data_IF_969564936481
#
_entry.id   IF_969564936481
#
_cell.length_a   1.000
_cell.length_b   1.000
_cell.length_c   1.000
_cell.angle_alpha   90.00
_cell.angle_beta   90.00
_cell.angle_gamma   90.00
#
_symmetry.space_group_name_H-M   'P 1'
#
loop_
_entity.id
_entity.type
_entity.pdbx_description
1 polymer ?
#
# COMPACT_ATOMS: atom_id res chain seq x y z
N UNK A 1 22.99 40.94 -41.88
CA UNK A 1 24.69 40.78 -41.64
C UNK A 1 25.03 40.70 -40.16
N UNK A 2 25.93 39.96 -39.69
CA UNK A 2 26.67 38.99 -40.12
C UNK A 2 27.03 38.15 -38.74
N UNK A 3 27.35 37.04 -39.96
CA UNK A 3 28.17 35.84 -39.42
C UNK A 3 28.39 35.22 -37.98
N UNK A 4 28.20 34.12 -38.17
CA UNK A 4 29.32 32.93 -37.51
C UNK A 4 30.34 32.58 -37.09
N UNK A 5 30.90 31.92 -35.90
CA UNK A 5 32.20 31.33 -36.43
C UNK A 5 31.66 29.82 -35.30
N UNK A 6 31.75 28.91 -36.14
CA UNK A 6 32.21 27.54 -35.38
C UNK A 6 33.20 27.39 -34.59
N UNK A 7 33.67 26.71 -33.63
CA UNK A 7 34.85 26.13 -33.21
C UNK A 7 34.72 24.62 -33.31
N UNK A 8 35.25 24.02 -33.68
CA UNK A 8 35.07 22.65 -33.56
C UNK A 8 36.25 22.22 -32.75
N UNK A 9 36.79 21.34 -31.57
CA UNK A 9 38.06 20.78 -31.38
C UNK A 9 37.65 19.09 -31.24
N UNK A 10 38.41 18.54 -32.16
CA UNK A 10 38.72 17.20 -31.59
C UNK A 10 39.82 16.85 -30.89
N UNK A 11 39.70 15.41 -30.47
CA UNK A 11 40.86 14.49 -30.23
C UNK A 11 40.48 13.79 -28.38
N UNK A 12 41.07 12.48 -27.57
CA UNK A 12 41.34 11.91 -28.24
C UNK A 12 41.24 10.52 -27.63
N UNK A 13 41.16 9.16 -28.48
CA UNK A 13 40.70 8.26 -28.33
C UNK A 13 41.59 7.51 -27.30
N UNK A 14 41.66 6.77 -26.09
CA UNK A 14 41.90 5.73 -25.42
C UNK A 14 41.78 4.61 -25.70
N UNK A 15 42.42 3.32 -26.51
CA UNK A 15 41.75 2.14 -26.22
C UNK A 15 43.47 1.24 -25.55
N UNK A 16 42.61 1.14 -24.60
CA UNK A 16 43.47 -0.14 -23.68
C UNK A 16 43.12 -1.25 -24.41
N UNK A 17 43.76 -2.23 -24.48
CA UNK A 17 43.81 -3.54 -25.03
C UNK A 17 44.50 -4.49 -24.48
N UNK A 18 44.03 -5.18 -23.35
CA UNK A 18 44.67 -6.22 -22.73
C UNK A 18 44.00 -7.89 -23.22
N UNK A 19 44.74 -8.66 -23.58
CA UNK A 19 44.66 -9.74 -24.12
C UNK A 19 43.94 -10.62 -23.49
N UNK A 20 42.92 -11.43 -24.22
CA UNK A 20 42.63 -12.56 -24.04
C UNK A 20 44.28 -13.55 -23.88
N UNK A 21 44.02 -15.07 -22.20
CA UNK A 21 43.96 -15.77 -22.60
C UNK A 21 42.69 -16.93 -22.56
N UNK A 22 42.69 -17.75 -23.61
CA UNK A 22 41.68 -18.54 -23.75
C UNK A 22 42.54 -19.88 -23.06
N UNK A 23 41.52 -20.72 -22.17
CA UNK A 23 41.40 -21.64 -21.60
C UNK A 23 40.27 -22.77 -22.51
N UNK A 24 40.10 -23.30 -23.19
CA UNK A 24 39.09 -24.37 -23.35
C UNK A 24 38.89 -25.06 -21.82
N UNK A 25 37.65 -25.41 -21.49
CA UNK A 25 37.50 -26.56 -21.38
C UNK A 25 35.79 -26.42 -20.87
N UNK A 26 35.06 -27.55 -21.34
CA UNK A 26 34.16 -28.24 -21.08
C UNK A 26 32.81 -28.09 -20.93
N UNK A 27 31.74 -27.80 -21.47
CA UNK A 27 30.06 -27.65 -21.06
C UNK A 27 29.98 -28.74 -19.83
N UNK A 28 29.44 -28.47 -18.64
CA UNK A 28 28.48 -29.13 -17.88
C UNK A 28 27.61 -27.97 -17.58
N UNK A 29 25.85 -28.13 -18.86
CA UNK A 29 25.03 -27.40 -18.10
C UNK A 29 24.55 -27.18 -16.53
N UNK A 30 25.00 -26.54 -15.94
CA UNK A 30 24.35 -26.16 -14.55
C UNK A 30 23.74 -25.00 -14.53
N UNK A 31 22.78 -24.45 -15.08
CA UNK A 31 21.56 -23.35 -14.89
C UNK A 31 21.29 -23.79 -13.60
N UNK A 32 22.33 -23.67 -12.76
CA UNK A 32 21.77 -23.16 -11.37
C UNK A 32 21.68 -21.76 -11.22
N UNK A 33 20.32 -21.03 -11.38
CA UNK A 33 20.11 -19.65 -11.21
C UNK A 33 19.97 -19.66 -9.84
N UNK A 34 20.81 -18.93 -9.42
CA UNK A 34 21.33 -18.56 -7.81
C UNK A 34 19.74 -17.46 -7.45
N UNK A 35 18.67 -17.98 -7.42
CA UNK A 35 17.56 -17.11 -7.27
C UNK A 35 17.51 -16.35 -5.83
N UNK A 36 18.14 -17.09 -4.92
CA UNK A 36 17.93 -16.56 -3.79
C UNK A 36 18.53 -15.63 -2.92
N UNK A 37 18.68 -14.23 -3.73
CA UNK A 37 19.20 -13.51 -3.49
C UNK A 37 18.93 -12.29 -4.41
N UNK A 38 18.23 -12.13 -5.16
CA UNK A 38 17.72 -10.90 -6.19
C UNK A 38 16.87 -10.48 -5.50
N UNK A 39 17.26 -8.66 -5.38
CA UNK A 39 16.92 -8.20 -5.39
C UNK A 39 15.60 -7.76 -5.12
N UNK A 40 14.62 -7.73 -4.43
CA UNK A 40 13.45 -6.91 -5.48
C UNK A 40 12.87 -5.42 -5.15
N UNK A 41 11.53 -4.91 -5.54
CA UNK A 41 11.46 -3.42 -5.28
C UNK A 41 9.86 -4.03 -4.49
N UNK A 42 9.88 -3.58 -3.25
CA UNK A 42 8.33 -3.35 -2.74
C UNK A 42 7.43 -1.90 -2.99
N UNK A 43 6.24 -1.95 -3.16
CA UNK A 43 5.72 -1.10 -3.59
C UNK A 43 4.15 -1.20 -2.78
N UNK A 44 3.35 0.16 -2.44
CA UNK A 44 2.12 0.24 -1.74
C UNK A 44 1.38 0.98 -2.63
N UNK A 45 0.26 1.11 -2.88
CA UNK A 45 -0.62 1.93 -2.95
C UNK A 45 -1.87 2.18 -2.73
N UNK A 46 -3.15 3.31 -2.28
CA UNK A 46 -4.04 3.57 -2.04
C UNK A 46 -4.79 4.46 -2.77
N UNK A 47 -5.67 3.41 -2.68
CA UNK A 47 -7.03 4.72 -3.59
C UNK A 47 -8.28 4.58 -2.33
N UNK A 48 -8.46 5.91 -1.70
CA UNK A 48 -9.63 6.25 -1.04
C UNK A 48 -10.63 7.05 -1.49
N UNK A 49 -12.41 6.97 -1.26
CA UNK A 49 -12.80 7.98 -1.26
C UNK A 49 -13.82 7.80 -0.84
N UNK A 50 -14.84 8.87 -0.78
CA UNK A 50 -16.05 9.41 -0.02
C UNK A 50 -17.13 8.81 -1.52
N UNK A 51 -18.31 8.15 -0.69
CA UNK A 51 -19.30 8.20 -1.75
C UNK A 51 -20.57 7.73 -0.98
N UNK A 52 -21.71 8.16 -1.92
CA UNK A 52 -23.05 7.67 -1.20
C UNK A 52 -23.09 6.17 -0.94
N UNK A 53 -23.82 5.52 0.30
CA UNK A 53 -23.68 4.31 0.83
C UNK A 53 -24.89 3.68 -0.38
N UNK A 54 -24.36 3.15 -0.74
CA UNK A 54 -25.36 1.93 -2.37
C UNK A 54 -26.54 1.68 -1.49
N UNK A 55 -26.64 1.08 -0.31
CA UNK A 55 -27.71 0.72 -0.51
C UNK A 55 -28.86 1.36 0.71
N UNK A 56 -28.31 3.30 1.27
CA UNK A 56 -28.95 3.90 1.82
C UNK A 56 -28.55 5.09 1.20
N UNK A 57 -28.74 5.33 -0.24
CA UNK A 57 -28.99 6.84 -0.74
C UNK A 57 -29.76 7.72 0.02
N UNK A 58 -28.82 8.28 1.48
CA UNK A 58 -29.58 9.04 1.93
C UNK A 58 -28.64 10.27 2.01
N UNK A 59 -28.74 11.26 2.58
CA UNK A 59 -27.66 12.59 3.04
C UNK A 59 -27.71 12.02 4.36
N UNK A 60 -27.89 11.34 4.74
CA UNK A 60 -27.42 11.18 6.30
C UNK A 60 -26.67 9.78 6.34
N UNK A 61 -26.23 9.25 5.17
CA UNK A 61 -25.62 7.80 5.56
C UNK A 61 -24.19 8.08 3.99
N UNK A 62 -23.44 7.38 4.41
CA UNK A 62 -22.25 7.57 3.57
C UNK A 62 -21.24 5.81 3.37
N UNK A 63 -20.59 6.27 2.40
CA UNK A 63 -19.61 5.06 2.26
C UNK A 63 -17.88 5.51 1.81
N UNK A 64 -17.23 5.08 2.78
CA UNK A 64 -16.04 5.71 2.64
C UNK A 64 -14.98 4.03 2.28
N UNK A 65 -14.73 4.06 1.68
CA UNK A 65 -13.57 2.89 1.13
C UNK A 65 -12.11 3.29 0.81
N UNK A 66 -11.23 2.55 1.57
CA UNK A 66 -10.12 2.54 1.12
C UNK A 66 -9.52 1.12 0.63
N UNK A 67 -9.18 0.95 -1.13
CA UNK A 67 -8.32 0.13 -1.58
C UNK A 67 -6.91 -0.23 -1.12
N UNK A 68 -5.99 -0.94 -0.85
CA UNK A 68 -5.14 -1.00 -0.76
C UNK A 68 -4.05 -2.11 -1.43
N UNK A 69 -3.43 -1.78 -1.64
CA UNK A 69 -2.28 -3.44 -2.45
C UNK A 69 -0.77 -2.73 -2.05
N UNK A 70 -0.18 -3.90 -1.61
CA UNK A 70 1.18 -3.90 -1.39
C UNK A 70 1.96 -5.18 -2.66
N UNK A 71 2.45 -4.81 -3.40
CA UNK A 71 3.60 -5.59 -4.41
C UNK A 71 4.77 -5.85 -3.93
N UNK A 72 5.67 -7.12 -4.13
CA UNK A 72 6.76 -7.36 -4.40
C UNK A 72 6.75 -7.56 -5.77
N UNK A 73 8.13 -7.10 -6.40
CA UNK A 73 8.22 -7.06 -7.73
C UNK A 73 9.30 -7.19 -8.27
N UNK A 74 10.21 -8.21 -9.00
CA UNK A 74 11.15 -8.41 -9.91
C UNK A 74 11.72 -7.00 -10.62
N UNK A 75 13.18 -7.32 -11.12
CA UNK A 75 13.92 -6.02 -11.71
C UNK A 75 12.98 -5.47 -12.73
N UNK A 76 12.39 -5.94 -13.69
CA UNK A 76 11.51 -5.80 -14.66
C UNK A 76 10.03 -5.30 -13.83
N UNK A 77 9.48 -5.12 -12.93
CA UNK A 77 8.51 -4.67 -12.74
C UNK A 77 7.81 -5.85 -12.78
N UNK A 78 7.84 -7.40 -12.92
CA UNK A 78 6.98 -8.32 -12.74
C UNK A 78 6.73 -8.73 -11.22
N UNK A 79 5.32 -8.68 -10.70
CA UNK A 79 4.83 -9.25 -9.69
C UNK A 79 5.40 -11.09 -9.08
N UNK A 80 6.28 -10.83 -8.22
CA UNK A 80 6.49 -11.78 -7.56
C UNK A 80 5.40 -12.25 -6.22
N UNK A 81 4.89 -11.27 -5.43
CA UNK A 81 3.67 -11.33 -4.98
C UNK A 81 2.83 -10.04 -4.67
N UNK A 82 1.63 -10.33 -4.11
CA UNK A 82 0.94 -9.07 -4.09
C UNK A 82 -0.48 -9.40 -3.16
N UNK A 83 -0.44 -8.59 -2.10
CA UNK A 83 -1.77 -8.21 -1.37
C UNK A 83 -2.54 -7.29 -1.33
N UNK A 84 -4.09 -7.19 -1.17
CA UNK A 84 -4.76 -6.72 -1.35
C UNK A 84 -5.75 -6.90 -0.15
N UNK A 85 -6.22 -5.49 0.04
CA UNK A 85 -7.46 -5.83 0.91
C UNK A 85 -8.34 -4.31 1.58
N UNK A 86 -8.84 -3.85 1.97
CA UNK A 86 -10.02 -3.07 1.68
C UNK A 86 -10.77 -2.94 3.26
N UNK A 87 -10.62 -1.56 3.26
CA UNK A 87 -11.22 -0.75 4.60
C UNK A 87 -12.76 -0.72 3.56
N UNK A 88 -14.06 -0.41 4.20
CA UNK A 88 -15.16 0.00 3.72
C UNK A 88 -16.38 0.13 5.29
N UNK A 89 -15.97 1.16 5.32
CA UNK A 89 -16.77 1.96 5.92
C UNK A 89 -17.86 2.70 6.28
N UNK A 90 -19.23 2.33 6.55
CA UNK A 90 -20.58 3.11 6.44
C UNK A 90 -21.35 3.88 7.39
N UNK A 91 -21.29 5.29 7.95
CA UNK A 91 -21.75 5.84 8.99
C UNK A 91 -22.83 6.31 8.57
N UNK A 92 -23.64 6.16 9.22
CA UNK A 92 -25.20 6.48 9.14
C UNK A 92 -26.04 7.59 10.37
N UNK A 93 -26.19 8.97 10.30
CA UNK A 93 -25.94 9.52 11.16
C UNK A 93 -27.51 9.15 11.98
N UNK A 94 -28.59 8.98 11.37
CA UNK A 94 -29.73 8.40 12.10
C UNK A 94 -29.08 6.62 13.09
N UNK A 95 -28.30 6.54 13.30
CA UNK A 95 -27.69 5.48 13.06
C UNK A 95 -26.23 5.20 14.53
N UNK A 96 -26.72 5.34 15.77
CA UNK A 96 -25.39 6.15 16.69
C UNK A 96 -24.72 7.56 16.18
N UNK A 97 -25.27 7.98 15.70
CA UNK A 97 -24.55 9.51 15.25
C UNK A 97 -23.80 9.34 14.24
N UNK A 98 -23.52 8.12 13.84
CA UNK A 98 -22.63 7.94 12.56
C UNK A 98 -21.42 7.46 12.55
N UNK A 99 -21.64 6.63 14.17
CA UNK A 99 -20.55 5.48 14.79
C UNK A 99 -20.80 3.83 14.19
N UNK A 100 -19.79 3.83 13.65
CA UNK A 100 -19.37 2.35 13.13
C UNK A 100 -19.04 1.31 13.75
N UNK A 101 -19.25 0.73 14.72
CA UNK A 101 -18.52 -0.60 15.80
C UNK A 101 -17.88 -1.45 15.09
N UNK A 102 -17.69 -1.68 13.69
CA UNK A 102 -17.34 -2.73 13.20
C UNK A 102 -16.33 -2.34 11.95
N UNK A 103 -14.97 -2.19 12.22
CA UNK A 103 -14.47 -1.70 11.19
C UNK A 103 -13.30 -2.87 11.29
N UNK A 104 -13.48 -3.76 11.10
CA UNK A 104 -12.47 -4.71 10.01
C UNK A 104 -12.36 -4.28 8.85
N UNK A 105 -11.27 -4.49 8.15
CA UNK A 105 -11.34 -4.75 6.83
C UNK A 105 -12.40 -5.96 6.21
N UNK A 106 -12.40 -6.00 4.80
CA UNK A 106 -12.92 -7.17 4.14
C UNK A 106 -12.35 -8.37 4.07
N UNK A 107 -11.22 -8.50 4.00
CA UNK A 107 -10.41 -9.10 4.23
C UNK A 107 -10.41 -10.04 6.01
N UNK A 108 -10.53 -9.35 7.11
CA UNK A 108 -10.34 -9.65 8.54
C UNK A 108 -11.51 -10.03 8.83
N UNK A 109 -12.63 -9.53 8.05
CA UNK A 109 -14.17 -10.01 7.69
C UNK A 109 -14.26 -11.42 7.51
N UNK A 110 -13.91 -11.81 6.54
CA UNK A 110 -13.50 -12.97 6.02
C UNK A 110 -15.70 -13.68 6.13
N UNK A 111 -15.89 -14.83 6.26
CA UNK A 111 -17.54 -15.13 6.02
C UNK A 111 -18.30 -13.85 6.21
N UNK A 112 -17.95 -13.71 7.67
CA UNK A 112 -18.94 -12.30 7.96
C UNK A 112 -19.20 -11.22 7.35
N UNK A 113 -18.12 -11.22 5.85
CA UNK A 113 -18.34 -10.04 4.90
C UNK A 113 -20.04 -10.17 4.29
N UNK A 114 -20.35 -12.02 4.43
CA UNK A 114 -21.69 -12.59 3.39
C UNK A 114 -21.88 -12.36 2.32
N UNK A 115 -20.71 -12.09 1.42
CA UNK A 115 -21.10 -12.45 0.10
C UNK A 115 -21.18 -13.55 -0.69
N UNK A 116 -20.76 -14.36 -0.08
CA UNK A 116 -21.12 -15.65 -0.68
C UNK A 116 -22.25 -16.32 -1.12
N UNK A 117 -23.29 -16.13 -0.86
CA UNK A 117 -24.80 -16.14 -1.05
C UNK A 117 -25.13 -15.57 -2.22
N UNK A 118 -24.45 -14.30 -2.83
CA UNK A 118 -24.68 -13.56 -3.69
C UNK A 118 -24.17 -13.49 -4.50
N UNK A 119 -22.90 -14.15 -4.47
CA UNK A 119 -21.81 -14.39 -5.48
C UNK A 119 -22.59 -15.73 -6.22
N UNK A 120 -21.83 -15.01 -8.01
CA UNK A 120 -22.27 -16.30 -9.27
C UNK A 120 -21.41 -17.69 -9.01
N UNK A 121 -20.30 -17.34 -8.37
CA UNK A 121 -19.44 -18.83 -7.96
C UNK A 121 -19.57 -18.97 -6.92
N UNK A 122 -20.23 -18.96 -5.66
CA UNK A 122 -20.77 -19.21 -4.84
C UNK A 122 -19.11 -18.81 -2.93
N UNK A 123 -18.45 -17.68 -3.87
CA UNK A 123 -17.20 -17.59 -3.08
C UNK A 123 -17.32 -16.00 -2.31
N UNK A 124 -16.68 -16.14 -1.36
CA UNK A 124 -16.65 -14.51 -0.12
C UNK A 124 -15.83 -13.94 -1.21
N UNK A 125 -15.66 -12.35 -0.26
CA UNK A 125 -14.99 -11.62 -0.93
C UNK A 125 -13.22 -12.06 -1.27
N UNK A 126 -12.92 -12.50 0.24
CA UNK A 126 -11.42 -13.11 -0.14
C UNK A 126 -11.05 -14.15 -0.29
N UNK A 127 -11.82 -15.12 -0.75
CA UNK A 127 -12.02 -16.24 -1.55
C UNK A 127 -11.35 -15.41 -3.46
N UNK A 128 -12.14 -14.36 -3.84
CA UNK A 128 -11.64 -13.95 -4.69
C UNK A 128 -10.79 -13.30 -5.12
N UNK A 129 -10.60 -12.33 -3.83
CA UNK A 129 -9.36 -11.64 -3.92
C UNK A 129 -8.31 -12.35 -4.12
N UNK A 130 -8.33 -13.32 -3.36
CA UNK A 130 -7.12 -14.80 -3.16
C UNK A 130 -6.41 -15.35 -4.54
N UNK A 131 -7.78 -14.76 -5.77
CA UNK A 131 -7.87 -15.85 -6.88
C UNK A 131 -6.95 -14.70 -7.97
N UNK A 132 -7.51 -13.15 -7.55
CA UNK A 132 -6.94 -11.89 -8.43
C UNK A 132 -5.83 -12.07 -7.92
N UNK A 133 -5.06 -12.08 -6.65
CA UNK A 133 -3.67 -11.65 -6.05
C UNK A 133 -3.03 -13.35 -6.90
N UNK A 134 -3.26 -14.64 -6.94
CA UNK A 134 -2.64 -15.85 -7.79
C UNK A 134 -2.38 -15.30 -9.60
N UNK A 135 -3.22 -15.00 -9.96
CA UNK A 135 -3.41 -14.89 -11.35
C UNK A 135 -2.52 -13.29 -11.60
N UNK A 136 -2.24 -12.12 -10.36
CA UNK A 136 -1.67 -11.61 -11.12
C UNK A 136 -0.17 -11.76 -10.84
N UNK A 137 0.63 -12.85 -10.35
CA UNK A 137 1.49 -12.97 -10.16
C UNK A 137 2.68 -13.30 -11.66
N UNK A 138 3.51 -12.85 -11.52
CA UNK A 138 4.05 -13.21 -13.11
C UNK A 138 3.91 -11.84 -13.86
N UNK A 139 3.08 -11.44 -13.97
CA UNK A 139 2.46 -10.31 -14.48
C UNK A 139 3.24 -9.16 -14.69
N UNK A 140 3.43 -7.89 -14.98
CA UNK A 140 3.15 -6.21 -15.50
C UNK A 140 2.16 -5.31 -14.96
N UNK A 141 1.95 -4.01 -14.86
CA UNK A 141 1.20 -3.07 -14.74
C UNK A 141 0.13 -3.41 -15.68
N UNK A 142 0.79 -3.41 -16.99
CA UNK A 142 0.11 -3.40 -18.24
C UNK A 142 -0.67 -4.95 -18.57
N UNK A 143 -0.31 -5.66 -18.21
CA UNK A 143 -1.19 -6.97 -18.26
C UNK A 143 -2.19 -7.45 -17.14
N UNK A 144 -2.11 -6.95 -15.74
CA UNK A 144 -2.76 -6.64 -14.91
C UNK A 144 -4.20 -5.87 -15.48
N UNK A 145 -3.37 -4.60 -15.69
CA UNK A 145 -4.87 -3.62 -16.34
C UNK A 145 -5.56 -4.36 -17.85
N UNK A 146 -4.96 -5.28 -18.20
CA UNK A 146 -5.69 -5.65 -19.41
C UNK A 146 -6.64 -7.08 -18.82
N UNK A 147 -6.25 -7.50 -17.99
CA UNK A 147 -7.40 -8.59 -17.41
C UNK A 147 -8.53 -8.05 -16.74
N UNK A 148 -9.26 -7.18 -16.86
CA UNK A 148 -10.74 -6.23 -17.11
C UNK A 148 -10.72 -5.59 -18.48
N UNK A 149 -12.15 -5.91 -18.75
CA UNK A 149 -12.97 -5.02 -20.08
C UNK A 149 -13.27 -3.75 -19.23
N UNK A 150 -13.67 -2.90 -20.03
CA UNK A 150 -13.89 -1.64 -19.72
C UNK A 150 -15.31 -1.08 -18.43
N UNK A 151 -16.08 -2.50 -18.31
CA UNK A 151 -16.61 -2.27 -17.43
C UNK A 151 -16.14 -2.38 -15.73
N UNK A 152 -14.81 -2.85 -16.15
CA UNK A 152 -14.12 -3.34 -14.65
C UNK A 152 -14.26 -4.50 -14.20
N UNK A 153 -14.94 -5.93 -14.91
CA UNK A 153 -15.01 -6.71 -14.41
C UNK A 153 -14.04 -7.82 -15.38
N UNK A 154 -13.56 -8.83 -14.90
CA UNK A 154 -12.78 -9.58 -15.42
C UNK A 154 -12.72 -10.32 -16.98
N UNK A 155 -12.34 -9.77 -17.74
CA UNK A 155 -12.24 -10.39 -19.14
C UNK A 155 -11.23 -11.28 -19.29
N UNK A 156 -10.32 -11.77 -18.67
CA UNK A 156 -9.15 -12.77 -19.00
C UNK A 156 -10.05 -13.86 -18.18
N UNK A 157 -9.96 -14.90 -19.30
CA UNK A 157 -10.55 -16.83 -18.77
C UNK A 157 -10.08 -16.99 -17.54
N UNK A 158 -8.96 -16.88 -16.97
CA UNK A 158 -8.32 -17.45 -15.60
C UNK A 158 -9.08 -16.73 -14.58
N UNK A 159 -8.88 -15.33 -14.56
CA UNK A 159 -9.41 -14.35 -13.80
C UNK A 159 -10.70 -14.55 -13.48
N UNK A 160 -11.58 -14.48 -14.60
CA UNK A 160 -13.15 -14.76 -14.42
C UNK A 160 -13.42 -15.80 -13.61
N UNK A 161 -12.75 -17.14 -13.93
CA UNK A 161 -13.10 -18.29 -12.83
C UNK A 161 -13.29 -18.16 -11.37
N UNK A 162 -12.02 -17.60 -11.19
CA UNK A 162 -11.76 -17.02 -9.41
C UNK A 162 -12.78 -15.74 -8.82
N UNK A 163 -12.39 -14.27 -9.74
CA UNK A 163 -12.99 -13.15 -9.15
C UNK A 163 -14.12 -12.78 -10.27
N UNK A 164 -15.15 -12.90 -9.69
CA UNK A 164 -16.32 -12.59 -10.35
C UNK A 164 -17.00 -10.50 -10.05
N UNK A 165 -16.19 -10.28 -8.82
CA UNK A 165 -16.51 -9.10 -8.40
C UNK A 165 -16.12 -7.35 -9.37
N UNK A 166 -15.82 -6.58 -9.10
CA UNK A 166 -15.47 -5.43 -9.94
C UNK A 166 -14.38 -5.11 -9.06
N UNK A 167 -13.08 -5.87 -10.12
CA UNK A 167 -11.77 -5.60 -10.69
C UNK A 167 -11.34 -4.78 -10.83
N UNK A 168 -11.85 -3.87 -11.29
CA UNK A 168 -11.05 -2.49 -11.78
C UNK A 168 -10.25 -1.47 -10.86
N UNK A 169 -11.10 -1.79 -9.33
CA UNK A 169 -9.97 -1.28 -8.28
C UNK A 169 -8.77 -1.68 -8.36
N UNK A 170 -8.92 -2.82 -8.15
CA UNK A 170 -7.76 -4.06 -7.92
C UNK A 170 -6.63 -3.63 -8.61
N UNK A 171 -7.00 -3.65 -9.97
CA UNK A 171 -5.92 -4.02 -11.21
C UNK A 171 -5.66 -1.98 -10.87
N UNK A 172 -5.94 -1.19 -10.70
CA UNK A 172 -6.03 0.21 -10.69
C UNK A 172 -4.73 0.32 -9.92
N UNK A 173 -4.95 -0.02 -8.21
CA UNK A 173 -4.07 0.02 -7.08
C UNK A 173 -3.20 -0.92 -7.06
N UNK A 174 -3.19 -1.93 -7.65
CA UNK A 174 -1.98 -3.17 -8.19
C UNK A 174 -1.19 -2.11 -9.61
N UNK A 175 -1.68 -1.76 -9.98
CA UNK A 175 -0.75 -1.30 -10.95
C UNK A 175 -0.11 0.59 -10.24
N UNK A 176 -0.63 1.10 -9.78
CA UNK A 176 -0.55 2.13 -8.56
C UNK A 176 0.86 1.91 -7.79
N UNK A 177 0.49 0.59 -7.21
CA UNK A 177 1.77 0.04 -6.39
C UNK A 177 3.24 -0.42 -7.06
N UNK A 178 3.12 -1.28 -8.31
CA UNK A 178 3.88 -1.28 -8.88
C UNK A 178 4.74 -0.07 -9.10
N UNK A 179 4.07 1.11 -9.88
CA UNK A 179 4.97 1.97 -9.90
C UNK A 179 5.41 3.18 -9.00
N UNK A 180 4.85 2.54 -7.80
CA UNK A 180 5.52 3.34 -6.55
C UNK A 180 7.07 2.36 -5.93
N UNK A 181 7.20 1.38 -6.98
CA UNK A 181 7.75 0.29 -6.26
C UNK A 181 9.47 0.48 -5.65
N UNK A 182 9.90 0.59 -4.92
CA UNK A 182 11.29 0.97 -5.17
C UNK A 182 12.57 -0.22 -4.17
N UNK A 183 13.24 -0.10 -4.52
CA UNK A 183 14.46 -1.40 -3.65
C UNK A 183 14.85 -0.48 -1.84
N UNK A 184 14.37 -0.91 -1.14
CA UNK A 184 13.75 -0.76 -0.15
C UNK A 184 14.32 -1.93 0.56
N UNK A 185 15.27 -2.63 0.34
CA UNK A 185 15.72 -3.90 1.12
C UNK A 185 14.78 -5.51 1.15
N UNK A 186 14.03 -5.82 0.72
CA UNK A 186 13.31 -6.69 0.39
C UNK A 186 14.02 -7.98 -0.32
N UNK A 187 13.82 -8.75 -0.57
CA UNK A 187 14.92 -10.15 -1.30
C UNK A 187 13.34 -10.91 -2.17
N UNK A 188 13.60 -11.40 -3.75
CA UNK A 188 12.81 -11.39 -3.74
C UNK A 188 11.81 -13.55 -3.25
N UNK A 189 13.02 -13.87 -2.54
CA UNK A 189 12.20 -14.41 -1.32
C UNK A 189 11.75 -14.36 -0.80
N UNK A 190 11.37 -12.84 0.38
CA UNK A 190 10.80 -12.89 1.31
C UNK A 190 8.94 -12.62 0.86
N UNK A 191 8.55 -12.86 2.43
CA UNK A 191 6.95 -13.27 2.50
C UNK A 191 6.64 -11.37 2.58
N UNK A 192 5.94 -10.93 1.24
CA UNK A 192 5.07 -10.05 1.41
C UNK A 192 3.40 -9.64 2.20
N UNK A 193 3.43 -8.92 3.27
CA UNK A 193 2.01 -8.54 3.96
C UNK A 193 1.33 -7.47 3.85
N UNK A 194 0.40 -7.47 3.86
CA UNK A 194 -0.25 -6.45 4.10
C UNK A 194 -1.08 -6.25 5.11
N UNK A 195 -1.16 -4.81 5.62
CA UNK A 195 -2.01 -5.16 6.89
C UNK A 195 -3.24 -3.29 6.80
N UNK A 196 -4.85 -3.30 7.38
CA UNK A 196 -5.01 -1.64 7.06
C UNK A 196 -5.67 -1.93 8.56
N UNK A 197 -5.75 -0.98 9.23
CA UNK A 197 -7.12 -0.70 10.74
C UNK A 197 -7.36 0.84 10.67
N UNK A 198 -8.88 0.77 10.62
CA UNK A 198 -9.60 1.59 10.41
C UNK A 198 -9.57 2.32 11.66
N UNK A 199 -10.01 3.35 12.40
CA UNK A 199 -10.25 3.92 14.03
C UNK A 199 -11.17 5.24 13.18
N UNK A 200 -12.29 5.60 14.25
CA UNK A 200 -13.21 6.74 14.61
C UNK A 200 -11.56 7.92 15.22
N UNK A 201 -11.84 9.36 14.45
CA UNK A 201 -10.82 9.76 15.14
C UNK A 201 -11.72 10.61 16.47
N UNK A 202 -10.90 10.58 17.78
CA UNK A 202 -11.24 10.66 19.02
C UNK A 202 -12.09 11.82 19.24
N UNK A 203 -12.05 13.08 18.21
CA UNK A 203 -12.45 14.19 18.05
C UNK A 203 -13.41 14.32 17.70
N UNK A 204 -14.24 13.61 17.05
CA UNK A 204 -15.65 13.87 15.87
C UNK A 204 -16.46 14.30 16.95
N UNK A 205 -17.31 14.46 16.03
CA UNK A 205 -18.33 15.24 16.78
C UNK A 205 -19.38 15.62 16.12
N UNK A 206 -20.62 16.28 16.46
CA UNK A 206 -22.05 16.12 16.03
C UNK A 206 -21.80 17.40 14.58
N UNK A 207 -20.71 17.72 14.63
CA UNK A 207 -20.58 18.74 13.38
C UNK A 207 -19.34 17.98 12.53
N UNK A 208 -18.85 16.87 12.77
CA UNK A 208 -17.77 16.65 12.12
C UNK A 208 -17.06 14.74 12.63
N UNK A 209 -17.48 14.15 11.46
CA UNK A 209 -16.97 12.89 11.75
C UNK A 209 -15.97 12.62 11.13
N UNK A 210 -14.58 12.07 11.27
CA UNK A 210 -13.12 11.32 10.44
C UNK A 210 -13.30 9.96 11.22
N UNK A 211 -12.79 9.43 10.21
CA UNK A 211 -12.01 7.81 10.19
C UNK A 211 -10.86 8.23 9.61
N UNK A 212 -9.72 7.61 10.16
CA UNK A 212 -8.68 7.51 10.04
C UNK A 212 -8.16 5.79 9.50
N UNK A 213 -7.66 5.92 8.59
CA UNK A 213 -7.03 4.23 8.20
C UNK A 213 -5.33 4.63 7.97
N UNK A 214 -4.98 3.57 8.79
CA UNK A 214 -3.62 3.47 8.85
C UNK A 214 -3.38 2.26 7.69
N UNK A 215 -1.50 1.79 7.05
CA UNK A 215 -1.52 0.96 6.33
C UNK A 215 -0.47 0.75 6.78
N UNK A 216 -0.02 -0.60 6.45
CA UNK A 216 1.19 -0.98 6.42
C UNK A 216 1.45 -2.32 5.64
N UNK A 217 2.88 -2.09 4.64
CA UNK A 217 3.17 -3.39 3.83
C UNK A 217 4.87 -3.17 4.41
N UNK A 218 4.71 -5.12 4.80
CA UNK A 218 6.62 -5.39 5.24
C UNK A 218 6.31 -6.58 4.32
N UNK A 219 7.83 -6.64 4.27
CA UNK A 219 8.40 -7.94 3.66
C UNK A 219 9.28 -8.41 4.91
N UNK A 220 9.14 -10.11 5.41
CA UNK A 220 9.96 -10.25 6.19
C UNK A 220 10.56 -11.72 5.73
N UNK A 221 12.24 -11.53 6.19
CA UNK A 221 12.48 -12.54 6.24
C UNK A 221 12.22 -13.90 6.44
N UNK A 222 13.05 -15.06 6.54
CA UNK A 222 12.56 -16.73 7.33
C UNK A 222 12.79 -16.44 8.29
N UNK A 223 13.51 -15.62 9.23
CA UNK A 223 13.39 -15.55 10.52
C UNK A 223 12.32 -14.28 11.02
N UNK A 224 11.08 -13.63 10.41
CA UNK A 224 10.10 -13.09 11.07
C UNK A 224 10.97 -11.66 11.26
N UNK A 225 12.13 -11.27 10.45
CA UNK A 225 12.56 -9.87 10.58
C UNK A 225 11.64 -9.23 9.41
N UNK A 226 11.67 -7.55 9.26
CA UNK A 226 11.23 -6.74 8.66
C UNK A 226 12.36 -6.51 7.28
N UNK A 227 12.55 -6.59 6.07
CA UNK A 227 13.34 -6.43 5.61
C UNK A 227 13.03 -4.96 4.55
N UNK A 228 11.78 -4.61 4.33
CA UNK A 228 11.14 -3.98 3.66
C UNK A 228 10.20 -3.40 5.05
N UNK A 229 9.90 -1.79 5.24
CA UNK A 229 8.25 -1.35 5.51
C UNK A 229 8.19 -0.32 4.82
N UNK A 230 6.54 0.16 4.35
CA UNK A 230 6.51 1.26 4.07
C UNK A 230 4.95 1.32 4.91
N UNK A 231 4.59 1.98 5.14
CA UNK A 231 3.06 3.15 6.47
C UNK A 231 2.92 4.20 5.22
N UNK A 232 1.17 4.40 5.28
CA UNK A 232 0.70 5.31 5.26
C UNK A 232 -0.48 5.54 5.71
N UNK A 233 -1.12 6.75 5.65
CA UNK A 233 -2.45 6.90 6.22
C UNK A 233 -3.50 7.70 5.64
N UNK A 234 -4.82 7.62 5.27
CA UNK A 234 -5.69 8.33 5.32
C UNK A 234 -6.41 8.71 5.90
N UNK A 235 -7.11 9.97 5.74
CA UNK A 235 -8.26 10.62 6.62
C UNK A 235 -9.41 11.12 6.02
N UNK A 236 -10.36 10.33 6.41
CA UNK A 236 -12.05 10.53 5.71
C UNK A 236 -12.41 12.01 6.72
N UNK A 237 -12.30 12.86 6.61
CA UNK A 237 -12.91 14.12 6.98
C UNK A 237 -14.07 14.01 6.48
N UNK A 238 -15.33 13.85 7.36
CA UNK A 238 -16.48 14.47 7.09
C UNK A 238 -17.47 15.36 7.47
N UNK A 239 -18.20 16.32 7.12
CA UNK A 239 -18.25 17.66 7.69
C UNK A 239 -19.92 17.15 7.89
N UNK A 240 -20.99 17.58 9.10
CA UNK A 240 -22.27 17.63 9.42
C UNK A 240 -22.99 18.58 9.43
N UNK A 241 -24.16 18.97 8.70
CA UNK A 241 -25.23 20.51 8.66
C UNK A 241 -26.49 19.92 8.70
N UNK A 242 -26.95 20.27 9.61
CA UNK A 242 -28.46 20.13 9.72
C UNK A 242 -29.25 18.85 9.74
N UNK A 243 -28.41 18.01 10.31
CA UNK A 243 -28.32 16.40 10.67
C UNK A 243 -28.06 15.69 9.22
N UNK A 244 -27.59 16.21 8.35
CA UNK A 244 -26.57 15.31 6.96
C UNK A 244 -25.50 15.72 6.25
N UNK A 245 -24.96 15.00 6.12
CA UNK A 245 -22.99 15.26 5.41
C UNK A 245 -23.22 16.05 4.34
N UNK A 246 -22.54 16.86 4.22
CA UNK A 246 -21.69 18.22 3.58
C UNK A 246 -20.59 17.69 2.68
N UNK A 247 -20.21 16.73 3.11
CA UNK A 247 -18.25 16.55 2.67
C UNK A 247 -18.94 16.33 1.02
N UNK A 248 -17.33 16.82 0.21
CA UNK A 248 -17.25 16.82 -0.80
C UNK A 248 -17.00 14.85 -1.20
N UNK A 249 -17.39 14.73 -2.16
CA UNK A 249 -17.60 13.39 -2.68
C UNK A 249 -16.67 12.89 -3.75
N UNK A 250 -15.78 11.72 -3.52
CA UNK A 250 -15.05 11.48 -4.74
C UNK A 250 -13.43 11.38 -4.07
N UNK A 251 -12.47 10.80 -4.98
CA UNK A 251 -11.00 10.22 -4.24
C UNK A 251 -10.34 11.26 -3.15
N UNK A 252 -9.66 11.30 -2.24
CA UNK A 252 -9.04 11.58 -1.37
C UNK A 252 -7.66 11.11 -1.71
N UNK A 253 -6.58 12.09 -1.45
CA UNK A 253 -5.49 11.69 -1.60
C UNK A 253 -5.13 10.90 0.49
N UNK A 254 -3.95 9.59 0.49
CA UNK A 254 -3.49 9.57 1.85
C UNK A 254 -2.03 10.67 2.11
N UNK A 255 -1.86 10.57 3.31
CA UNK A 255 -0.93 11.51 3.85
C UNK A 255 0.17 11.39 2.91
N UNK A 256 0.79 10.41 2.50
CA UNK A 256 2.11 10.30 2.10
C UNK A 256 1.95 11.40 0.12
N UNK A 257 0.82 11.14 -0.11
CA UNK A 257 0.17 11.95 -1.26
C UNK A 257 0.11 13.19 -1.35
N UNK A 258 -0.71 13.69 0.11
CA UNK A 258 -0.74 15.31 -0.11
C UNK A 258 0.91 15.43 0.71
N UNK A 259 1.71 15.01 0.85
CA UNK A 259 3.29 15.51 1.16
C UNK A 259 3.40 17.10 2.11
N UNK A 260 3.84 17.91 1.63
CA UNK A 260 3.72 18.72 2.09
C UNK A 260 2.41 19.97 1.98
N UNK A 261 1.28 19.13 0.99
CA UNK A 261 0.23 19.59 1.73
C UNK A 261 -0.90 19.69 2.78
N UNK A 262 0.07 18.46 3.22
CA UNK A 262 -0.09 18.02 4.61
C UNK A 262 0.14 19.10 5.91
N UNK A 263 0.34 19.31 5.70
CA UNK A 263 1.13 20.86 6.71
C UNK A 263 1.55 20.83 7.76
N UNK A 264 2.50 19.79 8.57
CA UNK A 264 2.86 19.31 9.55
C UNK A 264 4.10 20.02 9.97
N UNK A 265 5.08 19.96 9.16
CA UNK A 265 6.08 20.59 9.43
C UNK A 265 6.00 22.04 10.43
N UNK A 266 5.28 23.15 10.31
CA UNK A 266 5.04 24.36 11.04
C UNK A 266 4.64 23.77 12.76
N UNK A 267 3.89 22.89 12.71
CA UNK A 267 4.18 22.05 13.88
C UNK A 267 4.26 21.16 14.79
N UNK A 268 5.84 20.99 14.20
CA UNK A 268 6.63 19.11 14.10
C UNK A 268 7.77 19.96 15.01
N UNK A 269 7.80 19.04 16.51
CA UNK A 269 9.02 19.43 16.98
C UNK A 269 10.20 19.69 16.38
N UNK A 270 10.40 18.23 15.32
CA UNK A 270 11.49 18.40 14.50
C UNK A 270 11.53 18.95 12.88
N UNK A 271 10.94 19.57 13.09
CA UNK A 271 10.48 20.56 11.51
C UNK A 271 10.37 19.81 10.50
N UNK A 272 9.71 18.62 10.77
CA UNK A 272 9.58 17.51 9.75
C UNK A 272 8.45 17.17 9.23
N UNK A 273 7.41 17.37 8.23
CA UNK A 273 6.58 16.81 7.42
C UNK A 273 6.45 15.21 7.82
N UNK A 274 4.66 14.90 7.47
CA UNK A 274 4.35 13.64 8.30
C UNK A 274 5.25 12.42 7.26
N UNK A 275 5.42 12.46 6.30
CA UNK A 275 5.81 11.84 5.20
C UNK A 275 7.37 11.07 5.38
N UNK A 276 8.05 12.69 6.20
CA UNK A 276 9.21 12.14 5.66
C UNK A 276 9.21 11.48 7.73
N UNK A 277 8.93 11.99 8.54
CA UNK A 277 8.54 10.95 9.92
C UNK A 277 8.51 9.56 9.43
N UNK A 278 7.37 9.20 9.23
CA UNK A 278 7.07 7.74 8.24
C UNK A 278 8.04 7.41 7.76
N UNK A 279 8.65 8.04 6.59
CA UNK A 279 10.11 7.56 6.45
C UNK A 279 11.10 6.95 7.62
N UNK A 280 11.24 7.63 8.51
CA UNK A 280 12.14 7.35 9.63
C UNK A 280 11.77 6.29 10.65
N UNK A 281 10.37 6.14 10.37
CA UNK A 281 9.53 5.01 11.17
C UNK A 281 9.93 3.60 9.91
N UNK A 282 9.78 4.06 9.04
CA UNK A 282 9.92 2.34 8.18
C UNK A 282 11.90 1.92 8.14
N UNK A 283 12.39 2.91 8.07
CA UNK A 283 13.77 2.72 7.99
C UNK A 283 14.34 2.07 9.18
N UNK A 284 13.32 2.65 10.76
CA UNK A 284 13.78 1.73 11.94
C UNK A 284 13.32 0.50 11.83
N UNK A 285 12.43 0.29 11.30
CA UNK A 285 11.35 -0.92 11.12
C UNK A 285 12.48 -2.27 10.53
N UNK A 286 13.51 -1.64 9.93
CA UNK A 286 14.30 -2.71 9.09
C UNK A 286 15.12 -3.59 10.22
N UNK A 287 14.91 -4.98 10.30
CA UNK A 287 15.55 -5.78 11.30
C UNK A 287 15.20 -6.39 12.25
N UNK A 288 13.49 -5.64 12.66
CA UNK A 288 13.00 -5.40 13.50
C UNK A 288 12.09 -6.63 13.67
N UNK A 289 11.86 -7.41 15.06
CA UNK A 289 10.08 -8.32 14.80
C UNK A 289 9.63 -7.60 14.74
N UNK A 290 7.99 -8.12 14.57
CA UNK A 290 6.79 -7.92 15.04
C UNK A 290 6.39 -7.31 16.47
N UNK A 291 7.23 -8.00 17.76
CA UNK A 291 7.27 -7.57 19.04
C UNK A 291 7.96 -5.70 19.36
N UNK A 292 9.07 -5.82 18.49
CA UNK A 292 10.07 -5.05 18.81
C UNK A 292 9.45 -4.19 18.20
N UNK A 293 8.72 -3.82 17.25
CA UNK A 293 7.68 -2.80 16.44
C UNK A 293 7.12 -2.74 17.26
N UNK A 294 5.95 -3.75 17.96
CA UNK A 294 4.69 -3.24 19.21
C UNK A 294 5.53 -2.69 19.81
N UNK A 295 6.63 -3.01 20.91
CA UNK A 295 7.18 -2.40 21.90
C UNK A 295 7.76 -0.78 21.52
N UNK A 296 7.55 0.03 20.37
CA UNK A 296 8.58 1.20 20.06
C UNK A 296 7.99 2.23 20.79
N UNK A 297 7.05 2.23 21.24
CA UNK A 297 6.06 3.84 22.00
C UNK A 297 5.67 3.44 23.13
N UNK A 298 5.90 4.26 23.93
CA UNK A 298 5.33 4.56 25.34
C UNK A 298 4.09 5.18 25.65
N UNK A 299 4.05 5.42 27.17
CA UNK A 299 2.23 5.57 27.30
C UNK A 299 1.63 7.40 26.63
N UNK A 300 2.51 7.80 26.84
CA UNK A 300 2.06 9.34 25.56
C UNK A 300 1.76 8.65 24.03
N UNK A 301 2.29 7.40 23.78
CA UNK A 301 1.80 6.66 22.37
C UNK A 301 2.91 7.60 21.44
N UNK A 302 4.25 8.20 22.09
CA UNK A 302 4.91 8.60 21.19
C UNK A 302 6.38 7.47 21.30
N UNK A 303 7.31 7.71 20.01
CA UNK A 303 8.29 6.69 20.24
C UNK A 303 9.06 6.80 21.73
N UNK A 304 9.57 5.61 22.15
CA UNK A 304 10.05 5.63 23.16
C UNK A 304 11.67 4.99 23.02
N UNK A 305 12.01 4.81 21.56
CA UNK A 305 13.54 4.40 21.33
C UNK A 305 13.91 5.49 21.19
N UNK A 306 15.29 5.80 21.26
CA UNK A 306 15.52 7.29 21.48
C UNK A 306 16.13 7.87 19.85
N UNK A 307 16.91 7.02 18.74
CA UNK A 307 17.06 6.45 17.59
C UNK A 307 15.73 7.18 16.46
N UNK A 308 14.98 6.21 16.86
CA UNK A 308 13.51 6.67 16.39
C UNK A 308 12.88 7.77 16.85
N UNK A 309 13.12 8.39 17.81
CA UNK A 309 12.23 9.64 18.31
C UNK A 309 13.09 10.87 17.57
N UNK A 310 14.51 10.73 17.91
CA UNK A 310 15.36 11.79 16.53
C UNK A 310 14.70 11.91 15.04
N UNK A 311 13.99 10.79 14.63
CA UNK A 311 13.60 11.02 13.22
C UNK A 311 11.94 11.13 13.01
N UNK A 312 11.23 10.97 14.26
CA UNK A 312 9.74 10.27 14.41
C UNK A 312 9.32 11.19 15.15
N UNK A 313 8.38 11.91 15.84
CA UNK A 313 7.71 12.56 16.89
C UNK A 313 6.52 12.38 16.89
N UNK A 314 5.38 12.29 15.71
CA UNK A 314 4.17 12.02 15.49
C UNK A 314 3.74 11.01 16.95
N UNK A 315 2.37 10.83 16.77
CA UNK A 315 1.82 9.84 17.56
C UNK A 315 1.89 8.10 16.90
N UNK A 316 2.37 7.36 17.25
CA UNK A 316 2.90 6.06 16.33
C UNK A 316 2.07 5.26 16.96
N UNK A 317 1.16 5.25 18.02
CA UNK A 317 1.37 3.86 18.78
C UNK A 317 0.08 2.78 17.61
N UNK A 318 -0.81 3.37 16.71
CA UNK A 318 -2.02 3.13 15.88
C UNK A 318 -0.94 2.49 14.73
N UNK A 319 -0.01 3.08 14.17
CA UNK A 319 0.88 2.75 12.71
C UNK A 319 1.61 1.40 13.63
N UNK A 320 2.68 1.65 15.10
CA UNK A 320 2.97 0.05 14.94
C UNK A 320 2.43 -0.79 15.43
N UNK A 321 1.20 -0.61 15.90
CA UNK A 321 0.17 -1.77 16.21
C UNK A 321 -0.22 -2.20 14.72
N UNK A 322 -0.57 -1.76 13.94
CA UNK A 322 -0.97 -2.31 12.53
C UNK A 322 0.31 -2.48 11.65
N UNK A 323 1.63 -1.86 11.55
CA UNK A 323 2.62 -2.62 11.14
C UNK A 323 3.23 -4.15 11.53
N UNK A 324 3.05 -4.14 12.96
CA UNK A 324 3.39 -5.17 13.55
C UNK A 324 2.07 -6.23 13.38
N UNK A 325 0.97 -6.05 13.39
CA UNK A 325 -0.17 -7.24 12.75
C UNK A 325 -0.13 -7.70 11.47
N UNK A 326 0.85 -6.15 10.09
CA UNK A 326 1.34 -6.66 9.01
C UNK A 326 2.28 -7.84 9.46
N UNK A 327 3.52 -7.73 10.02
CA UNK A 327 4.66 -8.32 9.77
C UNK A 327 4.40 -9.77 10.81
N UNK A 328 3.28 -10.27 11.57
CA UNK A 328 2.64 -11.40 11.80
C UNK A 328 1.68 -12.23 10.73
N UNK A 329 1.13 -10.93 10.19
CA UNK A 329 -0.12 -11.98 8.84
C UNK A 329 0.23 -13.05 8.21
#
# INVERSE_FOLDING_TARGET
MTKMKKVLALGLAGVLVVGFAACSNSASDDKNTNTQNATAKTGMAIISQIKDDEHNKSATALEIDSVAAAVLVDADGKIIDVKIDEAQTKPDLTKDNGNVSDLRTKLDKKEDYGMKSTSPIGKEWYEQVAAFEAWAKGKTADEVKAGVDDTGYASDADLKAGCTIYAGGFTSVVAKAIANATECGASATDTLKLSLTTQKYYESNETNLQYDTDYAAVTTDADGKVTSCIIDASQAKCTIANGEFTVEKGEYKSKKELKEEYGMKGTSPIGKEWYEQAAAFENWCKGKTADEIKACYGDDMSASDADLKAGCTITISSIAENTAKAATK
#
